data_IF_855671385156
#
_entry.id   IF_855671385156
#
_cell.length_a   1.000
_cell.length_b   1.000
_cell.length_c   1.000
_cell.angle_alpha   90.00
_cell.angle_beta   90.00
_cell.angle_gamma   90.00
#
_symmetry.space_group_name_H-M   'P 1'
#
loop_
_entity.id
_entity.type
_entity.pdbx_description
1 polymer ?
#
# COMPACT_ATOMS: atom_id res chain seq x y z
N UNK A 1 -2.70 -29.66 0.38
CA UNK A 1 -2.59 -29.25 -0.13
C UNK A 1 -2.57 -27.75 -1.13
N UNK A 2 -3.94 -27.18 -0.03
CA UNK A 2 -4.15 -26.02 -0.14
C UNK A 2 -3.37 -24.91 0.44
N UNK A 3 -3.92 -25.54 1.88
CA UNK A 3 -3.18 -24.52 3.33
C UNK A 3 -1.98 -24.22 3.11
N UNK A 4 -0.83 -25.35 2.89
CA UNK A 4 0.79 -24.89 2.54
C UNK A 4 0.94 -23.61 1.51
N UNK A 5 0.30 -23.78 0.12
CA UNK A 5 0.62 -23.22 -0.75
C UNK A 5 -0.06 -21.35 -0.69
N UNK A 6 -1.61 -21.59 0.22
CA UNK A 6 -1.86 -20.35 0.55
C UNK A 6 -0.84 -19.17 1.69
N UNK A 7 -0.20 -20.41 3.29
CA UNK A 7 0.65 -19.85 4.00
C UNK A 7 1.69 -19.07 3.27
N UNK A 8 2.55 -19.72 1.85
CA UNK A 8 3.60 -18.95 0.74
C UNK A 8 3.28 -17.89 0.29
N UNK A 9 1.80 -17.67 -0.21
CA UNK A 9 1.18 -16.41 -0.81
C UNK A 9 1.12 -15.87 0.72
N UNK A 10 0.28 -16.07 1.51
CA UNK A 10 0.42 -14.97 2.34
C UNK A 10 2.34 -14.71 2.72
N UNK A 11 3.07 -15.18 2.65
CA UNK A 11 4.35 -14.94 3.12
C UNK A 11 4.86 -13.84 1.60
N UNK A 12 4.54 -13.95 0.83
CA UNK A 12 4.81 -13.46 -0.51
C UNK A 12 3.96 -11.86 -0.70
N UNK A 13 3.03 -11.54 0.46
CA UNK A 13 2.28 -10.59 0.66
C UNK A 13 0.79 -10.74 0.21
N UNK A 14 0.27 -11.78 -0.77
CA UNK A 14 -1.16 -11.85 -0.92
C UNK A 14 -1.75 -11.92 0.11
N UNK A 15 -2.84 -11.36 0.22
CA UNK A 15 -4.07 -11.35 1.03
C UNK A 15 -5.32 -12.32 1.02
N UNK A 16 -5.86 -12.41 1.17
CA UNK A 16 -7.11 -13.57 1.03
C UNK A 16 -8.42 -12.83 1.61
N UNK A 17 -9.52 -12.74 1.28
CA UNK A 17 -10.43 -12.39 2.21
C UNK A 17 -11.59 -11.32 1.27
N UNK A 18 -12.89 -11.01 1.72
CA UNK A 18 -13.99 -10.76 0.84
C UNK A 18 -13.59 -8.86 0.91
N UNK A 19 -13.43 -8.35 0.77
CA UNK A 19 -13.08 -6.82 0.03
C UNK A 19 -14.34 -6.54 -1.17
N UNK A 20 -15.32 -6.06 -1.06
CA UNK A 20 -15.90 -5.42 -1.87
C UNK A 20 -15.52 -4.83 -2.99
N UNK A 21 -16.34 -4.47 -3.71
CA UNK A 21 -15.36 -4.20 -5.40
C UNK A 21 -15.40 -2.47 -4.99
N UNK A 22 -15.49 -2.17 -3.82
CA UNK A 22 -15.04 -0.69 -3.64
C UNK A 22 -13.43 -0.46 -3.57
N UNK A 23 -12.42 -1.64 -3.45
CA UNK A 23 -11.16 -1.36 -3.49
C UNK A 23 -10.35 -0.86 -4.52
N UNK A 24 -10.90 -1.27 -5.55
CA UNK A 24 -10.29 -0.20 -6.95
C UNK A 24 -10.71 1.11 -6.99
N UNK A 25 -12.24 1.46 -6.20
CA UNK A 25 -12.55 2.99 -6.36
C UNK A 25 -11.78 4.02 -5.96
N UNK A 26 -10.86 4.01 -4.91
CA UNK A 26 -10.12 4.50 -4.42
C UNK A 26 -8.32 4.13 -4.01
N UNK A 27 -7.37 3.74 -5.18
CA UNK A 27 -6.53 3.43 -5.59
C UNK A 27 -5.36 4.41 -4.48
N UNK A 28 -6.16 5.61 -4.12
CA UNK A 28 -5.24 6.77 -3.67
C UNK A 28 -4.12 7.09 -3.54
N UNK A 29 -4.06 7.24 -5.07
CA UNK A 29 -2.44 7.28 -5.75
C UNK A 29 -2.15 8.87 -5.60
N UNK A 30 -2.95 9.83 -5.33
CA UNK A 30 -1.94 11.29 -4.99
C UNK A 30 -2.05 11.13 -3.62
N UNK A 31 -2.24 10.36 -2.82
CA UNK A 31 -1.67 10.27 -1.63
C UNK A 31 -0.66 9.69 -1.24
N UNK A 32 -0.70 8.41 -2.18
CA UNK A 32 0.49 7.83 -2.28
C UNK A 32 2.12 8.53 -2.98
N UNK A 33 1.43 9.01 -3.90
CA UNK A 33 2.92 10.01 -4.19
C UNK A 33 3.77 10.94 -3.03
N UNK A 34 2.16 11.44 -2.96
CA UNK A 34 3.02 12.59 -1.83
C UNK A 34 3.31 11.91 -0.71
N UNK A 35 3.09 10.87 -0.12
CA UNK A 35 4.09 9.83 1.35
C UNK A 35 5.50 10.11 0.21
N UNK A 36 5.16 9.20 -0.76
CA UNK A 36 6.86 8.88 -1.17
C UNK A 36 7.37 9.98 -1.63
N UNK A 37 7.05 10.83 -1.58
CA UNK A 37 7.95 12.60 -1.99
C UNK A 37 8.09 12.83 -0.66
N UNK A 38 7.63 12.31 0.62
CA UNK A 38 8.27 12.57 1.63
C UNK A 38 8.36 12.08 2.77
N UNK A 39 9.40 10.36 2.05
CA UNK A 39 9.69 9.58 2.61
C UNK A 39 11.01 8.51 2.01
N UNK A 40 11.94 8.49 2.37
CA UNK A 40 13.26 7.78 1.69
C UNK A 40 12.15 6.63 1.50
N UNK A 41 13.19 5.65 0.26
CA UNK A 41 12.67 3.97 0.00
C UNK A 41 12.90 2.94 1.18
N UNK A 42 13.76 3.38 2.13
CA UNK A 42 14.19 2.40 2.96
C UNK A 42 13.43 2.97 4.51
N UNK A 43 12.16 3.34 4.20
CA UNK A 43 11.20 4.54 5.27
C UNK A 43 10.73 2.78 6.11
N UNK A 44 10.52 2.67 6.93
CA UNK A 44 10.18 1.63 7.85
C UNK A 44 8.41 2.03 8.33
N UNK A 45 7.38 1.19 8.28
CA UNK A 45 5.93 1.36 8.78
C UNK A 45 6.46 2.34 9.65
N UNK A 46 7.05 2.17 10.59
CA UNK A 46 6.60 3.45 11.64
C UNK A 46 6.88 4.94 11.15
N UNK A 47 7.67 5.26 10.33
CA UNK A 47 8.15 6.71 9.34
C UNK A 47 7.04 6.70 8.64
N UNK A 48 6.41 5.51 8.11
CA UNK A 48 4.91 5.84 7.43
C UNK A 48 3.91 6.34 7.82
N UNK A 49 3.95 5.67 9.53
CA UNK A 49 2.91 6.05 10.37
C UNK A 49 3.11 7.56 10.91
N UNK A 50 4.63 8.15 11.34
CA UNK A 50 4.35 9.42 11.82
C UNK A 50 4.57 10.37 10.64
N UNK A 51 4.61 10.30 9.65
CA UNK A 51 4.63 10.82 8.16
C UNK A 51 2.80 11.26 7.93
N UNK A 52 2.42 10.44 8.06
CA UNK A 52 1.02 10.17 7.86
C UNK A 52 0.15 11.37 9.41
N UNK A 53 0.38 10.79 10.13
CA UNK A 53 -0.66 10.91 11.45
C UNK A 53 0.49 12.71 12.59
N UNK A 54 1.69 12.58 12.21
CA UNK A 54 2.05 13.27 13.58
C UNK A 54 2.77 14.42 11.75
N UNK A 55 3.80 14.25 11.59
CA UNK A 55 3.62 15.44 10.28
C UNK A 55 2.51 15.74 9.37
N UNK A 56 1.38 14.70 8.96
CA UNK A 56 0.09 14.93 8.59
C UNK A 56 0.47 15.64 6.81
N UNK A 57 1.65 14.67 6.26
CA UNK A 57 1.61 14.96 5.29
C UNK A 57 0.77 14.57 3.80
N UNK A 58 0.01 14.21 4.09
CA UNK A 58 -1.11 13.93 3.45
C UNK A 58 -2.53 15.09 3.40
N UNK A 59 -2.26 16.31 4.25
CA UNK A 59 -2.99 17.03 4.57
C UNK A 59 -4.47 16.84 5.10
N UNK A 60 -4.53 15.95 5.94
CA UNK A 60 -6.04 15.37 5.87
C UNK A 60 -6.91 16.24 7.65
N UNK A 61 -7.54 16.94 7.48
CA UNK A 61 -7.99 17.92 8.60
C UNK A 61 -8.26 17.57 10.02
N UNK A 62 -8.15 16.18 10.59
CA UNK A 62 -8.37 15.59 11.66
C UNK A 62 -7.32 14.22 11.47
N UNK A 63 -7.28 14.19 12.95
CA UNK A 63 -6.40 13.17 13.35
C UNK A 63 -6.82 11.90 13.04
N UNK A 64 -8.50 11.74 13.11
CA UNK A 64 -8.79 10.55 12.78
C UNK A 64 -8.70 10.78 11.21
N UNK A 65 -8.77 11.39 10.49
CA UNK A 65 -8.63 11.29 9.10
C UNK A 65 -7.76 10.79 8.48
N UNK A 66 -5.88 11.62 9.14
CA UNK A 66 -5.16 10.66 8.80
C UNK A 66 -4.56 9.26 9.39
N UNK A 67 -5.46 8.60 10.73
CA UNK A 67 -5.28 7.52 10.94
C UNK A 67 -6.12 6.47 9.80
N UNK A 68 -7.30 6.85 9.58
CA UNK A 68 -8.10 6.39 8.34
C UNK A 68 -7.54 6.03 7.23
N UNK A 69 -6.45 7.58 6.28
CA UNK A 69 -5.79 7.28 5.46
C UNK A 69 -4.65 6.38 5.63
N UNK A 70 -4.02 6.58 6.43
CA UNK A 70 -3.06 5.43 6.81
C UNK A 70 -3.50 4.09 6.90
N UNK A 71 -4.37 3.51 7.79
CA UNK A 71 -4.89 2.06 7.43
C UNK A 71 -5.82 2.01 6.39
N UNK A 72 -5.78 2.84 5.01
CA UNK A 72 -6.16 2.39 3.89
C UNK A 72 -4.92 2.42 2.97
N UNK A 73 -4.25 2.86 2.81
CA UNK A 73 -2.73 3.07 2.09
C UNK A 73 -2.00 2.09 2.89
N UNK A 74 -2.16 1.26 3.83
CA UNK A 74 -1.49 0.38 4.90
C UNK A 74 -2.93 -1.21 4.05
N UNK A 75 -4.01 -0.76 3.65
CA UNK A 75 -4.56 -1.92 3.16
C UNK A 75 -4.21 -2.25 1.90
N UNK A 76 -4.14 -1.20 1.03
CA UNK A 76 -3.48 -1.61 -0.63
C UNK A 76 -2.23 -1.79 -0.46
N UNK A 77 -1.43 -0.84 0.00
CA UNK A 77 -0.03 -0.64 -0.20
C UNK A 77 0.74 -2.06 1.03
N UNK A 78 0.64 -2.13 1.85
CA UNK A 78 1.00 -2.88 3.08
C UNK A 78 1.70 -1.75 3.98
N UNK A 79 2.33 -1.07 3.15
CA UNK A 79 3.51 0.10 3.68
C UNK A 79 4.64 -0.42 4.26
N UNK A 80 5.40 -1.34 4.17
CA UNK A 80 6.22 -2.55 4.67
C UNK A 80 7.30 -3.22 4.16
N UNK A 81 8.28 -2.96 4.30
CA UNK A 81 9.60 -3.70 3.76
C UNK A 81 9.68 -4.87 3.40
N UNK A 82 9.59 -5.18 4.68
CA UNK A 82 8.87 -6.83 5.03
C UNK A 82 8.28 -7.53 3.50
N UNK A 83 7.12 -6.93 2.90
CA UNK A 83 6.77 -7.49 1.93
C UNK A 83 7.20 -7.06 0.68
N UNK A 84 7.12 -8.52 0.05
CA UNK A 84 7.76 -8.44 -1.10
C UNK A 84 7.21 -7.68 -2.60
N UNK A 85 5.81 -7.72 -2.47
CA UNK A 85 5.21 -6.84 -3.24
C UNK A 85 5.65 -5.08 -2.74
N UNK A 86 5.27 -5.05 -1.87
CA UNK A 86 5.28 -3.65 -1.51
C UNK A 86 7.22 -3.32 -1.66
N UNK A 87 7.97 -3.71 -1.58
CA UNK A 87 9.27 -4.03 -1.90
C UNK A 87 9.48 -3.49 -2.95
N UNK A 88 9.19 -4.45 -4.02
CA UNK A 88 9.13 -3.95 -5.59
C UNK A 88 8.26 -2.95 -5.94
N UNK A 89 7.34 -2.43 -5.42
CA UNK A 89 6.45 -0.96 -5.68
C UNK A 89 7.54 -0.20 -5.54
N UNK A 90 7.90 0.24 -4.11
CA UNK A 90 8.94 1.07 -3.54
C UNK A 90 10.26 1.28 -4.15
N UNK A 91 10.89 0.49 -4.70
CA UNK A 91 12.45 0.34 -6.02
C UNK A 91 11.29 0.98 -7.22
N UNK A 92 10.64 0.31 -7.73
CA UNK A 92 10.33 0.84 -9.01
C UNK A 92 9.77 2.08 -9.14
N UNK A 93 8.89 2.54 -8.15
CA UNK A 93 8.47 3.63 -7.87
C UNK A 93 9.47 4.95 -8.75
N UNK A 94 10.81 5.36 -7.60
CA UNK A 94 11.28 6.22 -8.57
C UNK A 94 11.92 6.36 -9.72
N UNK A 95 11.59 5.21 -10.87
CA UNK A 95 12.36 4.97 -11.99
C UNK A 95 11.01 5.39 -13.14
N UNK A 96 10.30 5.78 -13.06
CA UNK A 96 9.22 6.51 -14.09
C UNK A 96 8.07 6.77 -13.37
N UNK A 97 8.13 8.34 -13.44
CA UNK A 97 6.92 8.47 -13.07
C UNK A 97 5.87 8.40 -13.22
N UNK A 98 5.61 8.22 -14.97
CA UNK A 98 4.74 7.63 -15.98
C UNK A 98 3.89 6.59 -15.15
N UNK A 99 5.06 5.22 -15.15
CA UNK A 99 5.10 4.00 -14.29
C UNK A 99 3.46 4.31 -13.81
N UNK A 100 4.19 5.45 -12.54
CA UNK A 100 3.37 4.66 -10.97
C UNK A 100 1.70 4.48 -11.12
N UNK A 101 0.68 5.13 -11.60
CA UNK A 101 -0.41 4.70 -11.68
C UNK A 101 -0.43 3.02 -12.19
N UNK A 102 0.22 2.49 -13.64
CA UNK A 102 0.07 1.38 -13.30
C UNK A 102 0.52 0.22 -12.07
N UNK A 103 2.01 1.21 -11.64
CA UNK A 103 2.70 -0.07 -10.53
C UNK A 103 1.50 -0.09 -9.50
N UNK A 104 0.84 1.17 -9.33
CA UNK A 104 -0.39 1.08 -8.05
C UNK A 104 -1.15 -0.14 -8.14
N UNK A 105 -1.44 -0.05 -9.52
CA UNK A 105 -2.72 -0.62 -10.01
C UNK A 105 -2.36 -2.17 -10.17
N UNK A 106 -0.84 -2.40 -10.56
CA UNK A 106 -0.82 -3.79 -10.22
C UNK A 106 -0.77 -4.43 -8.65
N UNK A 107 -0.11 -3.32 -7.87
CA UNK A 107 0.03 -3.89 -6.27
C UNK A 107 -1.61 -4.12 -5.80
N UNK A 108 -2.73 -3.25 -6.24
CA UNK A 108 -3.87 -3.34 -4.88
C UNK A 108 -4.97 -4.42 -5.59
N UNK A 109 -4.94 -5.03 -6.55
CA UNK A 109 -6.02 -6.63 -6.83
C UNK A 109 -4.65 -7.35 -6.67
N UNK A 110 -3.29 -7.38 -6.99
CA UNK A 110 -2.50 -8.20 -6.59
C UNK A 110 -2.65 -9.08 -5.09
N UNK A 111 -2.67 -7.74 -4.13
CA UNK A 111 -2.99 -7.83 -2.75
C UNK A 111 -4.45 -8.23 -2.32
N UNK A 112 -5.67 -8.08 -2.91
CA UNK A 112 -7.07 -8.83 -3.13
C UNK A 112 -7.19 -10.02 -3.82
N UNK A 113 -6.96 -10.98 -3.73
CA UNK A 113 -7.42 -11.66 -5.00
C UNK A 113 -8.42 -12.07 -4.25
N UNK A 114 -9.26 -11.87 -5.63
CA UNK A 114 -11.13 -11.90 -5.55
C UNK A 114 -11.10 -13.99 -5.96
N UNK A 115 -11.82 -14.51 -4.79
CA UNK A 115 -12.09 -15.74 -5.20
C UNK A 115 -13.62 -16.06 -6.34
N UNK A 116 -12.96 -16.03 -7.14
CA UNK A 116 -14.15 -16.11 -8.35
C UNK A 116 -14.28 -17.49 -8.07
#
# INVERSE_FOLDING_TARGET
MTEQRDALLVKLGFRFGINGPHAARTMMLDDLRLLFSHTPPQATRADYAAAVVEANVLGKPTRKARELALRHLGTLYALDLANPIFRALRRLWDLNEAAQPLLALAVGPARHCVQV
#
